data_IF_118827314543
#
_entry.id   IF_118827314543
#
_cell.length_a   1.000
_cell.length_b   1.000
_cell.length_c   1.000
_cell.angle_alpha   90.00
_cell.angle_beta   90.00
_cell.angle_gamma   90.00
#
_symmetry.space_group_name_H-M   'P 1'
#
loop_
_entity.id
_entity.type
_entity.pdbx_description
1 polymer ?
#
# COMPACT_ATOMS: atom_id res chain seq x y z
N UNK A 1 41.60 -37.47 29.44
CA UNK A 1 40.27 -36.55 29.30
C UNK A 1 40.43 -34.87 29.14
N UNK A 2 41.74 -34.40 28.51
CA UNK A 2 42.27 -33.04 28.15
C UNK A 2 42.20 -32.97 26.70
N UNK A 3 42.51 -33.90 25.76
CA UNK A 3 42.88 -33.84 23.87
C UNK A 3 40.92 -33.71 23.46
N UNK A 4 40.22 -34.39 23.78
CA UNK A 4 39.13 -33.87 23.01
C UNK A 4 37.57 -32.79 22.92
N UNK A 5 38.54 -31.71 23.87
CA UNK A 5 37.90 -30.75 24.41
C UNK A 5 38.36 -29.57 23.62
N UNK A 6 39.68 -29.74 22.82
CA UNK A 6 40.02 -28.50 22.38
C UNK A 6 39.67 -28.71 20.71
N UNK A 7 39.42 -29.74 20.28
CA UNK A 7 39.14 -29.89 18.58
C UNK A 7 37.33 -29.54 18.52
N UNK A 8 36.66 -29.03 19.52
CA UNK A 8 35.43 -28.75 19.37
C UNK A 8 35.35 -27.49 19.43
N UNK A 9 36.15 -26.48 19.88
CA UNK A 9 36.45 -25.20 20.05
C UNK A 9 37.34 -24.48 18.51
N UNK A 10 37.63 -25.28 17.65
CA UNK A 10 38.19 -24.89 16.13
C UNK A 10 36.86 -24.76 15.14
N UNK A 11 35.65 -25.60 15.19
CA UNK A 11 34.56 -25.75 14.44
C UNK A 11 33.49 -24.53 14.67
N UNK A 12 33.61 -23.76 15.60
CA UNK A 12 32.88 -22.61 15.73
C UNK A 12 32.90 -21.36 15.23
N UNK A 13 34.00 -20.97 14.66
CA UNK A 13 34.72 -19.95 13.97
C UNK A 13 34.64 -19.76 12.34
N UNK A 14 33.90 -20.74 11.51
CA UNK A 14 33.96 -20.40 10.10
C UNK A 14 32.59 -20.60 9.37
N UNK A 15 31.48 -19.55 9.88
CA UNK A 15 30.05 -19.21 9.40
C UNK A 15 29.95 -18.21 9.25
N UNK A 16 30.90 -16.32 9.40
CA UNK A 16 30.48 -15.42 9.25
C UNK A 16 30.23 -15.26 7.46
N UNK A 17 29.27 -15.51 7.01
CA UNK A 17 28.75 -15.43 5.50
C UNK A 17 28.34 -14.05 6.07
N UNK A 18 29.17 -13.24 5.23
CA UNK A 18 28.97 -11.48 5.23
C UNK A 18 28.00 -11.90 4.21
N UNK A 19 26.72 -11.26 4.68
CA UNK A 19 26.07 -10.87 3.34
C UNK A 19 26.13 -9.46 2.22
N UNK A 20 26.98 -9.84 1.63
CA UNK A 20 27.24 -8.67 0.92
C UNK A 20 25.73 -8.12 -0.11
N UNK A 21 25.57 -6.50 0.57
CA UNK A 21 25.05 -6.02 0.33
C UNK A 21 25.34 -6.00 -1.14
N UNK A 22 24.37 -6.16 -2.16
CA UNK A 22 24.23 -5.77 -3.98
C UNK A 22 24.22 -4.30 -4.19
N UNK A 23 25.82 -3.65 -4.70
CA UNK A 23 26.34 -2.93 -4.98
C UNK A 23 26.30 -2.00 -6.20
N UNK A 24 25.22 -1.09 -6.55
CA UNK A 24 25.64 -0.75 -8.08
C UNK A 24 26.13 0.37 -8.20
N UNK A 25 27.42 0.25 -9.48
CA UNK A 25 27.56 1.70 -9.72
C UNK A 25 26.93 2.35 -11.04
N UNK A 26 26.84 3.44 -10.81
CA UNK A 26 26.31 4.38 -12.14
C UNK A 26 27.50 5.09 -12.55
N UNK A 27 27.73 5.31 -13.62
CA UNK A 27 28.82 6.52 -14.45
C UNK A 27 28.55 6.92 -15.74
N UNK A 28 29.08 7.57 -16.52
CA UNK A 28 29.36 7.93 -17.58
C UNK A 28 30.49 7.48 -18.33
N UNK A 29 30.42 6.93 -19.44
CA UNK A 29 31.62 6.27 -20.19
C UNK A 29 32.12 7.40 -20.93
N UNK A 30 32.88 7.15 -22.01
CA UNK A 30 33.80 8.22 -22.46
C UNK A 30 32.67 9.17 -23.52
N UNK A 31 31.62 8.22 -24.42
CA UNK A 31 30.80 8.70 -24.73
C UNK A 31 29.65 9.63 -24.36
N UNK A 32 29.92 9.63 -23.18
CA UNK A 32 28.64 10.58 -22.63
C UNK A 32 27.36 9.12 -21.96
N UNK A 33 27.52 7.99 -22.14
CA UNK A 33 26.18 6.88 -21.99
C UNK A 33 26.56 7.00 -20.63
N UNK A 34 25.12 6.01 -19.81
CA UNK A 34 25.54 6.13 -18.49
C UNK A 34 25.37 4.25 -18.39
N UNK A 35 26.27 3.81 -17.65
CA UNK A 35 26.84 2.66 -17.35
C UNK A 35 26.54 2.22 -16.03
N UNK A 36 25.45 1.28 -16.49
CA UNK A 36 25.01 0.48 -14.55
C UNK A 36 26.04 -0.87 -14.57
N UNK A 37 26.73 -1.24 -13.59
CA UNK A 37 27.26 -2.39 -13.06
C UNK A 37 27.16 -2.40 -11.75
N UNK A 38 27.16 -3.93 -11.18
CA UNK A 38 27.53 -4.72 -10.07
C UNK A 38 29.28 -4.63 -9.19
N UNK A 39 30.21 -3.73 -10.50
CA UNK A 39 31.22 -4.20 -9.81
C UNK A 39 32.04 -3.02 -10.22
N UNK A 40 33.11 -2.60 -9.26
CA UNK A 40 33.96 -1.19 -9.37
C UNK A 40 34.26 -0.46 -10.74
N UNK A 41 33.72 0.35 -10.35
CA UNK A 41 34.21 1.31 -11.75
C UNK A 41 35.68 1.16 -12.32
N UNK A 42 36.21 1.12 -13.77
CA UNK A 42 37.57 1.28 -13.84
C UNK A 42 38.44 2.42 -13.51
N UNK A 43 39.37 2.34 -12.79
CA UNK A 43 40.46 3.37 -12.42
C UNK A 43 40.49 5.09 -13.22
N UNK A 44 39.62 4.77 -14.53
CA UNK A 44 39.90 5.86 -15.38
C UNK A 44 38.44 6.83 -15.35
N UNK A 45 37.71 6.48 -14.41
CA UNK A 45 36.07 6.59 -14.09
C UNK A 45 36.66 7.79 -12.24
N UNK A 46 36.63 8.87 -13.33
CA UNK A 46 36.21 9.64 -11.98
C UNK A 46 35.09 10.24 -11.13
N UNK A 47 33.72 10.03 -11.80
CA UNK A 47 32.50 10.21 -11.56
C UNK A 47 31.61 9.40 -11.07
N UNK A 48 32.06 8.04 -10.52
CA UNK A 48 31.10 7.00 -10.20
C UNK A 48 30.69 7.53 -9.56
N UNK A 49 29.38 7.22 -9.39
CA UNK A 49 28.46 7.10 -8.08
C UNK A 49 27.68 5.64 -7.71
N UNK A 50 27.90 5.55 -5.87
CA UNK A 50 27.56 4.26 -5.69
C UNK A 50 26.24 4.39 -5.26
N UNK A 51 25.24 3.94 -6.15
CA UNK A 51 24.03 4.27 -5.63
C UNK A 51 23.82 2.68 -4.74
N UNK A 52 23.98 2.73 -3.38
CA UNK A 52 23.31 1.85 -2.13
C UNK A 52 21.45 1.61 -2.62
N UNK A 53 21.10 0.66 -3.30
CA UNK A 53 19.74 0.42 -3.25
C UNK A 53 19.53 0.39 -1.48
N UNK A 54 19.18 1.16 -1.09
CA UNK A 54 18.09 0.66 0.13
C UNK A 54 16.90 0.06 -0.57
N UNK A 55 16.51 -1.30 -0.51
CA UNK A 55 15.57 -1.78 -1.12
C UNK A 55 14.86 -1.15 -2.12
N UNK A 56 14.42 -1.11 -3.55
CA UNK A 56 13.78 -0.51 -4.58
C UNK A 56 12.87 -0.47 -4.18
N UNK A 57 12.03 0.07 -2.69
CA UNK A 57 11.09 0.55 -2.15
C UNK A 57 11.07 1.74 -3.36
N UNK A 58 10.44 1.13 -4.62
CA UNK A 58 9.18 2.53 -5.13
C UNK A 58 8.41 2.85 -3.89
N UNK A 59 8.25 3.71 -4.05
CA UNK A 59 7.32 4.16 -3.31
C UNK A 59 6.27 4.03 -4.05
N UNK A 60 5.68 2.83 -4.16
CA UNK A 60 4.64 2.29 -4.74
C UNK A 60 3.35 3.29 -4.67
N UNK A 61 3.31 4.31 -5.29
CA UNK A 61 2.40 5.53 -5.38
C UNK A 61 1.29 4.19 -6.34
N UNK A 62 0.45 4.52 -5.36
CA UNK A 62 -1.38 3.93 -5.84
C UNK A 62 -0.42 2.81 -7.24
N UNK A 63 -1.08 1.55 -7.29
CA UNK A 63 -0.60 0.83 -8.37
C UNK A 63 -1.81 1.70 -9.82
N UNK A 64 -1.17 1.54 -10.73
CA UNK A 64 -1.73 1.80 -11.85
C UNK A 64 -3.16 1.13 -12.24
N UNK A 65 -3.41 0.16 -11.39
CA UNK A 65 -4.36 -0.82 -11.85
C UNK A 65 -5.47 -0.13 -10.64
N UNK A 66 -5.03 0.47 -9.14
CA UNK A 66 -5.94 0.81 -8.26
C UNK A 66 -5.98 2.45 -8.83
N UNK A 67 -5.08 3.31 -9.34
CA UNK A 67 -5.28 4.36 -9.71
C UNK A 67 -6.80 4.47 -10.88
N UNK A 68 -6.01 3.47 -11.66
CA UNK A 68 -7.46 3.43 -13.02
C UNK A 68 -9.11 3.10 -12.29
N UNK A 69 -8.74 1.96 -11.47
CA UNK A 69 -9.85 1.82 -10.89
C UNK A 69 -10.90 2.86 -9.50
N UNK A 70 -10.18 3.48 -8.98
CA UNK A 70 -9.96 4.71 -8.38
C UNK A 70 -10.93 5.83 -9.05
N UNK A 71 -10.44 6.39 -10.66
CA UNK A 71 -10.54 7.37 -11.55
C UNK A 71 -11.61 7.22 -11.76
N UNK A 72 -12.17 5.81 -12.57
CA UNK A 72 -13.96 5.31 -13.16
C UNK A 72 -14.43 4.64 -11.94
N UNK A 73 -14.46 4.45 -11.04
CA UNK A 73 -14.89 3.95 -9.45
C UNK A 73 -14.62 3.98 -8.13
N UNK A 74 -14.65 5.65 -8.13
CA UNK A 74 -14.46 6.00 -6.80
C UNK A 74 -15.26 5.19 -5.93
N UNK A 75 -14.38 4.75 -4.55
CA UNK A 75 -15.30 4.36 -3.86
C UNK A 75 -15.51 5.11 -2.22
N UNK A 76 -16.79 5.25 -1.75
CA UNK A 76 -17.02 5.64 -0.50
C UNK A 76 -18.36 5.08 0.41
N UNK A 77 -17.14 4.93 1.58
CA UNK A 77 -17.92 3.95 2.41
C UNK A 77 -18.66 4.89 3.26
N UNK A 78 -19.83 4.93 3.62
CA UNK A 78 -20.40 5.22 5.10
C UNK A 78 -20.33 4.60 5.87
N UNK A 79 -19.80 4.72 7.20
CA UNK A 79 -19.69 4.18 8.21
C UNK A 79 -19.63 4.70 9.55
N UNK A 80 -20.46 4.71 10.50
CA UNK A 80 -19.72 5.16 12.17
C UNK A 80 -19.24 3.93 12.99
N UNK A 81 -19.42 4.57 14.27
CA UNK A 81 -18.62 3.58 15.39
C UNK A 81 -20.09 2.64 15.65
N UNK A 82 -19.96 1.99 14.46
CA UNK A 82 -21.71 0.75 14.94
C UNK A 82 -20.75 -0.50 14.76
N UNK A 83 -19.89 -0.59 15.01
CA UNK A 83 -19.23 -2.03 16.05
C UNK A 83 -19.04 -2.95 14.78
N UNK A 84 -18.61 -4.39 14.74
CA UNK A 84 -18.13 -5.60 14.06
C UNK A 84 -18.33 -5.23 12.58
N UNK A 85 -19.71 -4.93 12.02
CA UNK A 85 -19.92 -4.49 10.61
C UNK A 85 -19.10 -3.46 10.02
N UNK A 86 -18.96 -2.45 10.84
CA UNK A 86 -18.28 -1.30 10.30
C UNK A 86 -16.91 -1.50 10.48
N UNK A 87 -16.43 -2.56 11.18
CA UNK A 87 -15.16 -2.51 11.57
C UNK A 87 -14.73 -3.46 10.63
N UNK A 88 -15.33 -4.52 10.37
CA UNK A 88 -15.12 -5.26 9.17
C UNK A 88 -15.21 -4.63 7.55
N UNK A 89 -15.62 -3.70 7.89
CA UNK A 89 -16.10 -3.51 6.39
C UNK A 89 -14.65 -1.99 6.20
N UNK A 90 -14.24 -1.05 7.09
CA UNK A 90 -12.65 -0.85 7.10
C UNK A 90 -11.80 -1.54 6.83
N UNK A 91 -11.78 -2.98 7.99
CA UNK A 91 -10.39 -3.86 7.50
C UNK A 91 -10.47 -4.25 6.04
N UNK A 92 -11.48 -4.78 5.21
CA UNK A 92 -11.67 -5.17 4.16
C UNK A 92 -11.14 -4.21 2.86
N UNK A 93 -11.63 -3.15 3.33
CA UNK A 93 -10.77 -2.34 2.18
C UNK A 93 -9.51 -2.17 2.37
N UNK A 94 -8.85 -2.11 3.75
CA UNK A 94 -7.78 -1.60 4.10
C UNK A 94 -7.08 -2.87 3.31
N UNK A 95 -7.19 -3.70 3.58
CA UNK A 95 -6.47 -5.28 3.54
C UNK A 95 -6.02 -5.23 2.17
N UNK A 96 -7.28 -4.94 1.41
CA UNK A 96 -7.17 -4.84 -0.43
C UNK A 96 -6.44 -3.59 -0.91
N UNK A 97 -5.44 -3.06 0.31
CA UNK A 97 -5.12 -1.85 -0.44
C UNK A 97 -5.99 -0.50 -0.86
N UNK A 98 -7.30 -0.82 -0.62
CA UNK A 98 -8.22 0.13 -2.14
C UNK A 98 -8.36 1.69 -1.22
N UNK A 99 -8.00 2.24 -1.92
CA UNK A 99 -8.43 3.93 -1.51
C UNK A 99 -9.64 4.16 -1.48
N UNK A 100 -10.65 4.90 -0.34
CA UNK A 100 -11.51 4.93 -0.19
C UNK A 100 -11.74 6.00 0.91
N UNK A 101 -12.79 6.94 0.46
CA UNK A 101 -13.57 7.93 1.26
C UNK A 101 -14.42 7.87 2.70
N UNK A 102 -14.00 7.57 3.55
CA UNK A 102 -14.54 7.47 4.66
C UNK A 102 -15.72 8.76 4.94
N UNK A 103 -17.10 8.11 4.98
CA UNK A 103 -17.93 9.34 5.43
C UNK A 103 -18.83 9.09 6.42
N UNK A 104 -18.70 10.04 7.55
CA UNK A 104 -19.69 9.37 9.05
C UNK A 104 -20.62 10.29 8.68
N UNK A 105 -22.15 9.36 8.88
CA UNK A 105 -23.25 9.81 8.70
C UNK A 105 -23.70 10.46 10.56
N UNK A 106 -23.19 9.75 11.31
CA UNK A 106 -23.63 10.44 13.01
C UNK A 106 -22.74 11.12 13.27
N UNK A 107 -21.68 11.41 12.68
CA UNK A 107 -20.93 12.76 13.10
C UNK A 107 -20.70 14.07 11.70
N UNK A 108 -21.84 14.07 10.98
CA UNK A 108 -21.84 14.62 9.68
C UNK A 108 -22.89 14.56 8.90
N UNK A 109 -23.54 15.64 9.52
CA UNK A 109 -25.07 15.70 8.79
C UNK A 109 -24.88 15.78 7.14
N UNK A 110 -24.30 16.19 6.70
CA UNK A 110 -24.47 16.18 5.07
C UNK A 110 -24.36 14.91 4.97
N UNK A 111 -23.04 14.50 5.44
CA UNK A 111 -23.05 13.00 5.19
C UNK A 111 -24.26 11.98 4.95
N UNK A 112 -24.93 12.15 6.21
CA UNK A 112 -26.58 11.81 6.39
C UNK A 112 -27.24 11.85 5.57
N UNK A 113 -27.43 13.32 5.07
CA UNK A 113 -28.41 13.89 3.86
C UNK A 113 -27.96 12.89 3.14
N UNK A 114 -26.39 12.97 2.55
CA UNK A 114 -26.21 12.05 1.16
C UNK A 114 -26.64 10.72 1.78
N UNK A 115 -26.65 9.60 2.35
CA UNK A 115 -27.02 8.37 2.84
C UNK A 115 -28.18 8.20 2.67
N UNK A 116 -28.87 9.00 3.03
CA UNK A 116 -30.73 9.18 3.49
C UNK A 116 -30.93 9.25 1.51
N UNK A 117 -30.19 9.43 0.59
CA UNK A 117 -30.71 10.42 -0.78
C UNK A 117 -30.25 9.46 -1.37
N UNK A 118 -29.12 8.79 -1.21
CA UNK A 118 -28.59 7.12 -1.58
C UNK A 118 -29.36 6.23 -1.70
N UNK A 119 -30.20 5.61 -0.75
CA UNK A 119 -30.58 4.41 0.29
C UNK A 119 -32.34 4.56 0.33
N UNK A 120 -32.52 5.91 0.70
CA UNK A 120 -33.99 6.28 1.63
C UNK A 120 -33.65 5.92 2.80
N UNK A 121 -32.40 5.38 3.27
CA UNK A 121 -32.20 4.76 4.77
C UNK A 121 -31.39 5.58 5.46
N UNK A 122 -30.93 5.79 6.80
CA UNK A 122 -29.44 6.37 7.40
C UNK A 122 -28.56 4.94 8.30
N UNK A 123 -29.11 3.97 7.93
CA UNK A 123 -28.87 2.63 7.67
C UNK A 123 -26.72 2.25 7.94
N UNK A 124 -26.29 2.03 8.32
CA UNK A 124 -24.55 1.58 8.01
C UNK A 124 -24.23 0.50 8.69
N UNK A 125 -22.67 -0.32 7.39
CA UNK A 125 -22.05 0.56 6.58
C UNK A 125 -22.93 0.69 5.13
N UNK A 126 -22.46 1.10 4.61
CA UNK A 126 -23.01 1.26 3.30
C UNK A 126 -22.19 1.30 2.23
N UNK A 127 -21.90 0.89 1.12
CA UNK A 127 -20.30 0.81 0.43
C UNK A 127 -20.96 1.33 -1.40
N UNK A 128 -20.44 2.46 -1.21
CA UNK A 128 -20.51 2.68 -2.95
C UNK A 128 -19.41 2.94 -4.08
N UNK A 129 -19.70 2.17 -4.90
CA UNK A 129 -18.19 2.09 -5.87
C UNK A 129 -18.78 2.84 -7.07
N UNK A 130 -18.42 3.56 -7.47
CA UNK A 130 -19.16 4.38 -8.77
C UNK A 130 -20.88 4.78 -8.65
N UNK A 131 -21.30 4.38 -9.45
CA UNK A 131 -22.66 4.26 -9.19
C UNK A 131 -23.53 3.12 -8.61
N UNK A 132 -22.58 2.09 -8.37
CA UNK A 132 -23.39 1.66 -7.71
C UNK A 132 -23.26 1.01 -5.73
N UNK A 133 -23.78 0.45 -5.42
CA UNK A 133 -24.29 0.80 -3.95
C UNK A 133 -24.77 -0.66 -3.57
N UNK A 134 -23.81 -0.58 -1.95
CA UNK A 134 -24.58 -2.11 -1.36
C UNK A 134 -24.60 -1.79 0.05
N UNK A 135 -25.60 -1.60 0.54
CA UNK A 135 -26.36 -1.46 1.96
C UNK A 135 -25.87 -2.94 2.30
N UNK A 136 -25.56 -2.72 4.15
CA UNK A 136 -24.90 -3.73 5.15
C UNK A 136 -23.53 -4.32 4.19
N UNK A 137 -22.80 -5.22 5.65
CA UNK A 137 -21.79 -5.47 4.90
C UNK A 137 -22.01 -6.92 5.09
N UNK A 138 -21.55 -7.58 3.44
CA UNK A 138 -21.48 -9.32 3.26
C UNK A 138 -20.42 -9.20 2.55
N UNK A 139 -19.11 -9.65 3.07
CA UNK A 139 -17.88 -9.99 2.61
C UNK A 139 -17.91 -10.63 0.89
N UNK A 140 -18.53 -11.59 0.75
CA UNK A 140 -18.30 -11.81 -0.69
C UNK A 140 -18.98 -10.79 -1.89
N UNK A 141 -20.16 -10.08 -1.59
CA UNK A 141 -20.54 -9.30 -2.14
C UNK A 141 -19.78 -8.29 -2.40
N UNK A 142 -19.11 -7.78 -1.56
CA UNK A 142 -18.47 -6.54 -1.32
C UNK A 142 -17.57 -6.78 -2.80
N UNK A 143 -16.22 -8.33 -2.06
CA UNK A 143 -15.28 -8.52 -3.00
C UNK A 143 -15.78 -8.63 -4.22
N UNK A 144 -16.84 -9.56 -4.64
CA UNK A 144 -17.41 -9.00 -5.88
C UNK A 144 -17.35 -7.79 -6.94
N UNK A 145 -18.32 -7.24 -5.73
CA UNK A 145 -18.54 -5.26 -6.57
C UNK A 145 -16.91 -4.78 -6.84
N UNK A 146 -15.52 -5.11 -5.97
CA UNK A 146 -14.62 -4.18 -5.81
C UNK A 146 -13.96 -5.46 -7.18
N UNK A 147 -14.18 -6.44 -7.38
CA UNK A 147 -13.48 -7.07 -8.51
C UNK A 147 -13.81 -6.38 -9.79
N UNK A 148 -15.52 -6.69 -10.05
CA UNK A 148 -15.79 -6.13 -11.37
C UNK A 148 -15.46 -4.77 -11.17
N UNK A 149 -15.37 -3.80 -10.68
CA UNK A 149 -14.37 -2.13 -10.75
C UNK A 149 -13.29 -2.01 -10.82
N UNK A 150 -12.37 -3.57 -10.77
CA UNK A 150 -10.97 -3.26 -10.79
C UNK A 150 -10.22 -3.10 -10.04
N UNK A 151 -10.45 -3.44 -9.06
CA UNK A 151 -9.31 -2.83 -7.79
C UNK A 151 -8.82 -4.29 -7.65
N UNK A 152 -7.57 -4.75 -7.35
CA UNK A 152 -7.05 -5.98 -6.92
C UNK A 152 -7.40 -6.13 -5.53
N UNK A 153 -7.35 -7.66 -5.51
CA UNK A 153 -7.93 -8.28 -4.34
C UNK A 153 -7.11 -8.53 -3.09
N UNK A 154 -5.71 -8.00 -3.64
CA UNK A 154 -4.33 -7.82 -1.99
C UNK A 154 -3.74 -6.24 -2.52
N UNK A 155 -3.45 -5.76 -1.41
CA UNK A 155 -2.83 -4.80 -1.47
C UNK A 155 -1.13 -4.98 -1.66
N UNK A 156 -0.83 -4.13 -2.51
CA UNK A 156 0.81 -4.47 -3.32
C UNK A 156 1.74 -4.50 -2.09
N UNK A 157 2.87 -5.75 -1.83
CA UNK A 157 3.75 -6.08 -1.11
C UNK A 157 4.45 -4.56 -0.52
N UNK A 158 4.45 -4.50 0.70
CA UNK A 158 5.17 -3.57 1.17
C UNK A 158 4.33 -1.87 1.70
N UNK A 159 3.27 -2.35 1.31
CA UNK A 159 1.98 -0.68 1.92
C UNK A 159 1.69 -1.75 2.93
N UNK A 160 1.95 -0.83 4.37
CA UNK A 160 0.97 -0.75 5.61
C UNK A 160 -0.14 -0.10 5.63
N UNK A 161 -1.20 -0.41 5.86
CA UNK A 161 -2.54 -0.02 5.59
C UNK A 161 -2.63 1.19 6.53
N UNK A 162 -2.45 2.38 5.56
CA UNK A 162 -2.68 3.58 6.74
C UNK A 162 -4.06 4.26 7.01
N UNK A 163 -4.59 4.12 8.06
CA UNK A 163 -6.28 5.00 8.31
C UNK A 163 -6.23 5.87 7.29
N UNK A 164 -6.49 5.96 6.24
CA UNK A 164 -6.98 7.48 5.91
C UNK A 164 -8.11 8.14 7.13
N UNK A 165 -7.84 9.00 7.10
CA UNK A 165 -8.44 10.32 8.08
C UNK A 165 -9.32 10.85 6.84
N UNK A 166 -10.64 10.87 7.37
CA UNK A 166 -11.52 11.84 6.51
C UNK A 166 -10.71 13.22 6.11
N UNK A 167 -10.74 13.49 4.74
CA UNK A 167 -10.24 14.45 3.91
C UNK A 167 -11.01 15.61 4.20
N UNK A 168 -11.47 16.52 5.18
CA UNK A 168 -12.59 17.71 5.24
C UNK A 168 -12.09 18.41 3.69
N UNK A 169 -13.29 18.29 3.07
CA UNK A 169 -13.28 19.21 2.11
C UNK A 169 -13.06 20.84 2.81
N UNK A 170 -12.11 21.28 1.78
CA UNK A 170 -11.86 22.68 1.78
C UNK A 170 -13.22 23.59 2.01
N UNK A 171 -13.56 24.74 3.09
CA UNK A 171 -14.57 25.71 2.60
C UNK A 171 -14.35 26.57 1.17
N UNK A 172 -15.44 26.31 0.32
CA UNK A 172 -15.55 27.36 -0.38
C UNK A 172 -14.91 28.51 -0.03
N UNK A 173 -14.20 29.62 -1.08
CA UNK A 173 -13.91 30.33 -0.62
C UNK A 173 -15.06 31.38 -1.24
N UNK A 174 -15.18 32.90 -0.41
CA UNK A 174 -16.22 33.42 -1.10
C UNK A 174 -16.34 34.21 -2.05
#
# INVERSE_FOLDING_TARGET
MKAETLLMAVCLAAASASLAAAQLYQWKDAQGRTVYSDQPPPPSVHNAQQKSFKGNFIEIGESYAVKTAREKFPITLYASACGAPCDQARQLLTERGVPFSNKDPQANPSAQAELQKLTGRSSVPVLVVGSDKIDGFETGQWQAMLDRAGYPKSAPPGRKPEPQTATTPAPAAP
#
